data_IF_207219148372
#
_entry.id   IF_207219148372
#
_cell.length_a   1.000
_cell.length_b   1.000
_cell.length_c   1.000
_cell.angle_alpha   90.00
_cell.angle_beta   90.00
_cell.angle_gamma   90.00
#
_symmetry.space_group_name_H-M   'P 1'
#
loop_
_entity.id
_entity.type
_entity.pdbx_description
1 polymer ?
#
# COMPACT_ATOMS: atom_id res chain seq x y z
N UNK A 1 98.79 -45.35 -16.00
CA UNK A 1 97.18 -45.86 -16.69
C UNK A 1 95.80 -44.78 -15.68
N UNK A 2 96.73 -44.45 -14.77
CA UNK A 2 95.74 -43.67 -13.72
C UNK A 2 95.43 -41.94 -14.00
N UNK A 3 96.47 -41.84 -14.23
CA UNK A 3 96.52 -40.55 -14.47
C UNK A 3 95.70 -39.36 -15.92
N UNK A 4 95.43 -40.25 -16.58
CA UNK A 4 94.57 -39.81 -18.10
C UNK A 4 93.21 -40.49 -17.84
N UNK A 5 92.84 -41.31 -17.02
CA UNK A 5 91.30 -41.46 -16.36
C UNK A 5 91.10 -40.27 -15.20
N UNK A 6 91.85 -39.82 -14.71
CA UNK A 6 91.36 -38.68 -13.41
C UNK A 6 91.55 -37.60 -14.08
N UNK A 7 92.24 -37.29 -15.10
CA UNK A 7 92.06 -36.05 -16.40
C UNK A 7 90.71 -36.32 -17.45
N UNK A 8 90.15 -37.57 -17.69
CA UNK A 8 88.89 -37.31 -18.14
C UNK A 8 87.89 -37.60 -17.40
N UNK A 9 87.45 -37.90 -16.07
CA UNK A 9 86.70 -37.51 -14.45
C UNK A 9 86.88 -35.89 -14.29
N UNK A 10 87.53 -35.31 -14.38
CA UNK A 10 87.76 -33.63 -14.16
C UNK A 10 87.34 -32.80 -15.61
N UNK A 11 87.30 -33.40 -16.44
CA UNK A 11 86.84 -32.74 -17.97
C UNK A 11 85.12 -32.78 -17.91
N UNK A 12 84.92 -34.29 -17.41
CA UNK A 12 83.18 -34.41 -17.67
C UNK A 12 82.52 -33.73 -16.73
N UNK A 13 83.37 -33.87 -15.26
CA UNK A 13 82.89 -33.10 -13.81
C UNK A 13 82.22 -31.56 -14.21
N UNK A 14 83.52 -30.91 -15.11
CA UNK A 14 83.88 -29.45 -15.46
C UNK A 14 82.16 -29.17 -16.70
N UNK A 15 82.06 -30.41 -17.27
CA UNK A 15 81.26 -30.05 -18.38
C UNK A 15 79.57 -30.17 -18.10
N UNK A 16 79.63 -31.27 -16.59
CA UNK A 16 78.81 -31.48 -16.17
C UNK A 16 77.62 -30.08 -15.33
N UNK A 17 78.92 -29.55 -14.74
CA UNK A 17 78.80 -28.72 -13.86
C UNK A 17 78.55 -26.91 -14.68
N UNK A 18 78.93 -27.02 -16.16
CA UNK A 18 78.89 -26.01 -17.04
C UNK A 18 77.23 -26.12 -17.53
N UNK A 19 76.98 -27.28 -17.81
CA UNK A 19 75.12 -27.60 -18.16
C UNK A 19 74.20 -27.51 -17.17
N UNK A 20 74.77 -27.53 -15.69
CA UNK A 20 73.67 -27.18 -14.90
C UNK A 20 73.49 -25.90 -14.44
N UNK A 21 74.65 -24.90 -14.46
CA UNK A 21 75.01 -23.67 -14.28
C UNK A 21 73.89 -22.71 -15.77
N UNK A 22 73.90 -23.49 -16.56
CA UNK A 22 73.15 -22.82 -18.00
C UNK A 22 72.02 -23.21 -17.86
N UNK A 23 71.49 -24.68 -17.39
CA UNK A 23 70.05 -25.04 -16.75
C UNK A 23 69.86 -23.83 -15.66
N UNK A 24 70.09 -23.91 -14.54
CA UNK A 24 69.62 -23.20 -13.75
C UNK A 24 69.59 -21.27 -14.30
N UNK A 25 70.68 -21.13 -14.87
CA UNK A 25 70.74 -19.67 -15.59
C UNK A 25 69.27 -19.33 -16.34
N UNK A 26 68.75 -20.48 -16.89
CA UNK A 26 67.70 -20.67 -18.31
C UNK A 26 66.28 -20.29 -17.16
N UNK A 27 66.45 -21.45 -16.15
CA UNK A 27 65.24 -21.16 -14.97
C UNK A 27 65.09 -20.01 -14.76
N UNK A 28 66.39 -19.22 -14.02
CA UNK A 28 66.14 -18.06 -13.83
C UNK A 28 65.81 -16.89 -14.24
N UNK A 29 66.14 -17.12 -15.82
CA UNK A 29 65.68 -15.92 -16.41
C UNK A 29 63.62 -16.31 -16.87
N UNK A 30 63.40 -17.31 -17.01
CA UNK A 30 62.27 -17.87 -16.79
C UNK A 30 61.14 -17.31 -15.78
N UNK A 31 61.78 -17.51 -14.91
CA UNK A 31 61.10 -17.24 -13.40
C UNK A 31 61.30 -15.33 -13.43
N UNK A 32 62.18 -15.00 -14.09
CA UNK A 32 62.33 -13.45 -13.82
C UNK A 32 61.52 -12.64 -14.88
N UNK A 33 61.43 -13.26 -16.05
CA UNK A 33 60.54 -12.79 -17.36
C UNK A 33 58.87 -13.14 -16.49
N UNK A 34 58.53 -13.98 -15.95
CA UNK A 34 57.35 -14.67 -15.04
C UNK A 34 57.29 -13.24 -14.18
N UNK A 35 57.69 -12.90 -13.27
CA UNK A 35 57.71 -12.11 -12.71
C UNK A 35 57.09 -11.21 -12.78
N UNK A 36 58.28 -10.55 -14.09
CA UNK A 36 57.79 -9.15 -14.80
C UNK A 36 56.34 -9.21 -15.72
N UNK A 37 56.29 -10.13 -16.28
CA UNK A 37 54.57 -10.27 -17.18
C UNK A 37 53.41 -10.22 -15.23
N UNK A 38 53.96 -11.02 -14.58
CA UNK A 38 53.07 -10.73 -13.82
C UNK A 38 52.55 -9.01 -13.24
N UNK A 39 53.69 -8.73 -12.79
CA UNK A 39 54.17 -7.20 -11.96
C UNK A 39 52.90 -6.50 -13.29
N UNK A 40 53.71 -6.40 -14.20
CA UNK A 40 52.59 -5.82 -15.59
C UNK A 40 51.07 -5.49 -15.63
N UNK A 41 50.74 -6.84 -15.82
CA UNK A 41 49.22 -7.76 -15.35
C UNK A 41 48.61 -6.75 -14.22
N UNK A 42 49.27 -6.84 -12.91
CA UNK A 42 48.47 -6.86 -12.08
C UNK A 42 48.84 -5.13 -11.68
N UNK A 43 50.21 -4.48 -12.56
CA UNK A 43 49.57 -3.00 -12.77
C UNK A 43 48.45 -2.43 -14.12
N UNK A 44 48.09 -3.45 -14.51
CA UNK A 44 46.68 -2.84 -15.60
C UNK A 44 45.46 -3.16 -14.88
N UNK A 45 45.50 -4.17 -14.38
CA UNK A 45 44.30 -4.88 -13.24
C UNK A 45 43.91 -3.18 -11.95
N UNK A 46 45.08 -2.88 -11.66
CA UNK A 46 45.06 -1.95 -10.38
C UNK A 46 44.64 -0.39 -11.35
N UNK A 47 45.11 0.08 -12.37
CA UNK A 47 44.96 0.51 -13.21
C UNK A 47 43.38 0.98 -13.80
N UNK A 48 43.19 -0.02 -14.30
CA UNK A 48 41.74 -0.29 -14.59
C UNK A 48 40.57 -0.56 -13.38
N UNK A 49 40.58 -0.57 -12.24
CA UNK A 49 39.98 -0.89 -11.29
C UNK A 49 40.37 0.59 -10.70
N UNK A 50 41.11 1.70 -11.25
CA UNK A 50 41.28 3.30 -10.18
C UNK A 50 40.67 4.14 -11.18
N UNK A 51 40.40 3.35 -12.72
CA UNK A 51 39.94 4.08 -13.50
C UNK A 51 38.34 4.24 -13.64
N UNK A 52 37.98 2.87 -13.22
CA UNK A 52 36.42 2.60 -12.67
C UNK A 52 35.91 3.06 -11.52
N UNK A 53 36.84 3.17 -10.87
CA UNK A 53 36.46 3.80 -9.34
C UNK A 53 36.39 5.53 -9.46
N UNK A 54 37.42 6.37 -10.23
CA UNK A 54 37.17 7.39 -10.21
C UNK A 54 35.90 7.56 -10.98
N UNK A 55 35.62 6.80 -12.40
CA UNK A 55 34.49 7.29 -13.14
C UNK A 55 32.68 7.02 -12.32
N UNK A 56 33.00 5.67 -11.09
CA UNK A 56 31.98 5.89 -10.32
C UNK A 56 31.48 6.90 -8.82
N UNK A 57 33.01 7.62 -9.11
CA UNK A 57 33.03 8.67 -7.95
C UNK A 57 32.36 9.49 -8.74
N UNK A 58 32.57 10.37 -9.26
CA UNK A 58 32.44 11.17 -10.44
C UNK A 58 30.81 10.89 -10.84
N UNK A 59 30.57 10.06 -11.04
CA UNK A 59 29.06 9.71 -11.79
C UNK A 59 27.76 9.59 -10.60
N UNK A 60 28.51 9.21 -9.25
CA UNK A 60 27.63 9.23 -8.19
C UNK A 60 27.67 10.72 -6.83
N UNK A 61 29.43 11.91 -7.95
CA UNK A 61 28.64 12.63 -7.25
C UNK A 61 27.52 13.49 -7.78
N UNK A 62 26.34 12.94 -8.87
CA UNK A 62 25.59 13.71 -9.09
C UNK A 62 23.95 12.77 -9.40
N UNK A 63 24.33 11.28 -8.58
CA UNK A 63 23.61 10.45 -8.83
C UNK A 63 23.32 9.72 -7.19
N UNK A 64 22.56 9.17 -7.01
CA UNK A 64 21.76 8.74 -5.83
C UNK A 64 22.55 7.28 -5.67
N UNK A 65 23.28 6.37 -5.05
CA UNK A 65 24.17 5.16 -5.04
C UNK A 65 22.97 4.42 -3.75
N UNK A 66 22.23 4.89 -2.95
CA UNK A 66 21.60 4.58 -1.80
C UNK A 66 20.31 3.71 -2.31
N UNK A 67 19.54 3.22 -1.36
CA UNK A 67 18.78 1.78 -1.87
C UNK A 67 17.25 2.42 -1.41
N UNK A 68 17.17 3.60 -0.95
CA UNK A 68 16.19 4.18 -0.63
C UNK A 68 15.17 4.35 -1.54
N UNK A 69 13.66 4.67 -1.04
CA UNK A 69 12.35 5.10 -2.18
C UNK A 69 12.01 6.44 -1.43
N UNK A 70 11.43 7.34 -2.63
CA UNK A 70 11.19 8.66 -2.15
C UNK A 70 9.70 8.67 -2.81
N UNK A 71 8.59 8.60 -2.06
CA UNK A 71 6.86 8.57 -2.86
C UNK A 71 7.02 7.27 -3.12
N UNK A 72 7.69 5.69 -3.31
CA UNK A 72 7.91 4.79 -4.02
C UNK A 72 8.35 4.69 -5.27
N UNK A 73 9.15 5.79 -5.45
CA UNK A 73 10.37 6.12 -6.50
C UNK A 73 11.49 5.62 -6.10
N UNK A 74 12.21 4.54 -6.83
CA UNK A 74 13.52 4.20 -6.37
C UNK A 74 14.36 5.42 -6.98
N UNK A 75 15.53 5.92 -5.98
CA UNK A 75 16.57 6.64 -5.76
C UNK A 75 17.51 6.27 -6.70
N UNK A 76 17.64 5.28 -6.59
CA UNK A 76 18.96 4.29 -6.86
C UNK A 76 19.49 5.16 -8.42
N UNK A 77 20.79 5.31 -9.12
CA UNK A 77 21.07 5.34 -9.76
C UNK A 77 20.48 6.95 -10.50
N UNK A 78 19.77 7.36 -10.09
CA UNK A 78 18.80 8.30 -10.25
C UNK A 78 19.68 9.90 -9.58
N UNK A 79 19.45 11.00 -10.47
CA UNK A 79 19.97 12.56 -9.81
C UNK A 79 18.77 12.98 -9.57
N UNK A 80 18.56 14.28 -8.62
CA UNK A 80 17.93 15.11 -8.16
C UNK A 80 16.96 15.16 -8.26
N UNK A 81 16.56 16.14 -9.70
CA UNK A 81 16.17 16.79 -10.86
C UNK A 81 14.97 15.22 -11.43
N UNK A 82 15.47 14.08 -11.84
CA UNK A 82 15.01 13.36 -12.35
C UNK A 82 13.84 12.54 -11.39
N UNK A 83 14.70 12.98 -9.96
CA UNK A 83 13.51 12.18 -8.91
C UNK A 83 12.53 13.04 -8.79
N UNK A 84 12.72 14.81 -8.77
CA UNK A 84 11.67 15.25 -8.81
C UNK A 84 11.11 15.39 -9.62
N UNK A 85 11.20 15.52 -11.05
CA UNK A 85 10.39 14.88 -12.05
C UNK A 85 9.65 13.45 -12.11
N UNK A 86 9.98 12.80 -11.74
CA UNK A 86 9.16 11.83 -11.77
C UNK A 86 8.02 11.82 -10.59
N UNK A 87 8.55 12.57 -9.37
CA UNK A 87 7.52 13.06 -8.27
C UNK A 87 6.05 13.53 -8.84
N UNK A 88 7.10 15.05 -9.74
CA UNK A 88 5.91 15.78 -10.17
C UNK A 88 5.00 15.08 -11.17
N UNK A 89 5.44 13.73 -12.16
CA UNK A 89 4.90 12.83 -12.91
C UNK A 89 3.73 12.07 -12.21
N UNK A 90 4.23 11.39 -11.41
CA UNK A 90 3.19 10.30 -10.01
C UNK A 90 2.16 11.55 -9.69
N UNK A 91 2.50 12.94 -9.07
CA UNK A 91 1.67 13.49 -8.37
C UNK A 91 0.43 14.09 -9.58
N UNK A 92 0.83 14.38 -10.13
CA UNK A 92 -0.17 14.86 -11.83
C UNK A 92 -0.93 13.64 -11.75
N UNK A 93 -0.57 12.27 -12.18
CA UNK A 93 -0.86 11.14 -12.08
C UNK A 93 -2.00 10.52 -11.13
N UNK A 94 -1.70 11.43 -10.21
CA UNK A 94 -2.84 10.83 -9.21
C UNK A 94 -3.96 11.09 -8.61
N UNK A 95 -5.01 10.06 -8.29
CA UNK A 95 -6.20 9.87 -8.20
C UNK A 95 -6.92 9.15 -6.91
N UNK A 96 -7.25 9.45 -6.32
CA UNK A 96 -7.90 8.91 -5.29
C UNK A 96 -9.29 8.30 -5.45
N UNK A 97 -9.61 6.62 -5.99
CA UNK A 97 -10.44 6.42 -6.02
C UNK A 97 -11.78 6.27 -4.66
N UNK A 98 -12.74 6.61 -4.19
CA UNK A 98 -13.64 6.51 -2.97
C UNK A 98 -14.44 5.45 -3.09
N UNK A 99 -14.72 4.91 -2.74
CA UNK A 99 -15.64 3.43 -3.07
C UNK A 99 -16.60 3.17 -1.54
N UNK A 100 -17.92 3.42 -2.40
CA UNK A 100 -19.37 4.20 -2.15
C UNK A 100 -20.27 2.75 -2.13
N UNK A 101 -21.17 2.58 -1.42
CA UNK A 101 -22.59 1.78 -1.75
C UNK A 101 -23.22 2.13 -3.11
N UNK A 102 -22.91 3.01 -3.77
CA UNK A 102 -23.74 3.38 -4.88
C UNK A 102 -22.45 3.18 -6.18
N UNK A 103 -21.57 3.27 -6.06
CA UNK A 103 -20.42 3.21 -7.04
C UNK A 103 -19.18 3.87 -6.50
N UNK A 104 -18.23 4.16 -7.70
CA UNK A 104 -17.13 4.25 -7.25
C UNK A 104 -16.82 5.84 -8.01
N UNK A 105 -16.34 7.07 -6.87
CA UNK A 105 -16.06 7.99 -7.62
C UNK A 105 -14.60 8.37 -7.24
N UNK A 106 -13.98 9.58 -7.85
CA UNK A 106 -12.70 9.60 -8.06
C UNK A 106 -12.48 11.55 -7.97
N UNK A 107 -11.82 11.72 -6.95
CA UNK A 107 -10.76 12.69 -6.81
C UNK A 107 -9.32 12.87 -7.51
N UNK A 108 -9.46 13.48 -8.76
CA UNK A 108 -7.99 13.69 -9.47
C UNK A 108 -7.10 15.04 -8.86
N UNK A 109 -5.56 14.20 -8.75
CA UNK A 109 -4.72 15.75 -8.13
C UNK A 109 -4.99 16.93 -8.77
N UNK A 110 -5.28 17.27 -9.55
CA UNK A 110 -5.16 18.46 -10.07
C UNK A 110 -7.06 19.54 -9.84
N UNK A 111 -7.63 18.55 -9.37
CA UNK A 111 -8.91 19.30 -8.80
C UNK A 111 -8.63 20.14 -7.34
N UNK A 112 -7.78 19.27 -7.02
CA UNK A 112 -7.39 19.68 -5.15
C UNK A 112 -5.78 20.49 -5.43
N UNK A 113 -5.14 20.87 -6.76
CA UNK A 113 -3.82 21.48 -6.90
C UNK A 113 -2.72 20.47 -5.87
N UNK A 114 -2.97 19.37 -6.06
CA UNK A 114 -1.77 18.37 -5.07
C UNK A 114 -0.73 18.73 -5.74
N UNK A 115 0.48 18.77 -4.90
CA UNK A 115 1.65 19.00 -4.88
C UNK A 115 2.88 18.89 -4.34
N UNK A 116 3.93 18.52 -4.68
CA UNK A 116 4.91 17.74 -3.68
C UNK A 116 5.47 19.49 -3.37
N UNK A 117 5.70 19.22 -1.85
CA UNK A 117 6.03 19.94 -1.38
C UNK A 117 7.60 19.98 -1.03
N UNK A 118 8.64 20.94 -1.51
CA UNK A 118 10.25 20.50 -1.76
C UNK A 118 10.62 21.23 -0.68
N UNK A 119 11.19 20.61 0.45
CA UNK A 119 11.76 21.65 1.34
C UNK A 119 13.02 21.46 1.59
N UNK A 120 13.80 20.17 0.66
CA UNK A 120 14.87 20.09 0.58
C UNK A 120 15.49 18.74 1.14
N UNK A 121 14.61 17.82 0.81
CA UNK A 121 14.53 16.32 2.17
C UNK A 121 15.55 15.59 1.51
N UNK A 122 15.34 16.07 -0.31
CA UNK A 122 16.39 14.95 -1.31
C UNK A 122 17.70 15.57 -1.53
N UNK A 123 17.81 16.54 -1.04
CA UNK A 123 19.31 17.60 -1.41
C UNK A 123 19.64 17.17 -0.06
N UNK A 124 19.40 17.09 0.75
CA UNK A 124 19.81 16.77 2.41
C UNK A 124 20.50 15.19 2.72
N UNK A 125 19.32 14.29 1.81
CA UNK A 125 19.71 13.16 2.05
C UNK A 125 20.82 12.64 1.00
N UNK A 126 20.76 13.62 -0.33
CA UNK A 126 21.91 13.40 -0.88
C UNK A 126 23.21 14.27 -0.45
N UNK A 127 23.25 14.94 0.37
CA UNK A 127 24.06 15.32 1.30
C UNK A 127 25.22 14.68 1.90
N UNK A 128 24.26 13.72 2.82
CA UNK A 128 24.33 12.63 3.61
C UNK A 128 25.91 11.56 2.78
N UNK A 129 25.15 11.10 1.55
CA UNK A 129 25.64 10.25 0.41
C UNK A 129 27.29 10.99 0.16
N UNK A 130 28.63 9.71 0.49
CA UNK A 130 29.71 10.26 0.03
C UNK A 130 29.89 9.56 -1.33
N UNK A 131 30.11 10.10 -2.14
CA UNK A 131 30.07 9.69 -3.23
C UNK A 131 31.27 8.72 -3.20
N UNK A 132 32.28 8.84 -2.88
CA UNK A 132 33.28 8.07 -2.63
C UNK A 132 33.45 6.07 -2.42
N UNK A 133 32.43 6.69 -1.27
CA UNK A 133 31.98 5.14 -0.80
C UNK A 133 30.87 4.42 -1.83
N UNK A 134 30.50 4.82 -3.01
CA UNK A 134 29.34 4.07 -3.98
C UNK A 134 29.99 3.03 -3.74
N UNK A 135 31.05 2.03 -3.78
CA UNK A 135 31.37 0.75 -3.94
C UNK A 135 30.90 -0.10 -2.83
N UNK A 136 30.05 0.95 -1.82
CA UNK A 136 29.58 -0.10 -0.46
C UNK A 136 28.25 0.09 -0.61
N UNK A 137 27.50 0.21 -2.08
CA UNK A 137 26.17 0.81 -2.09
C UNK A 137 25.13 -0.44 -1.79
N UNK A 138 25.78 -1.82 -1.44
CA UNK A 138 24.88 -3.03 -1.23
C UNK A 138 24.81 -2.76 0.17
N UNK A 139 25.26 -2.22 0.98
CA UNK A 139 25.24 -2.16 3.02
C UNK A 139 24.40 -0.64 3.43
N UNK A 140 23.87 -0.13 1.86
CA UNK A 140 23.04 1.29 2.44
C UNK A 140 21.75 0.40 3.11
N UNK A 141 21.56 1.45 4.25
CA UNK A 141 20.16 0.10 4.49
C UNK A 141 18.90 1.03 3.30
N UNK A 142 18.16 1.15 3.28
CA UNK A 142 17.01 1.53 2.33
C UNK A 142 16.15 2.49 3.37
N UNK A 143 16.44 3.90 3.39
CA UNK A 143 15.20 4.62 3.41
C UNK A 143 14.31 4.99 2.57
N UNK A 144 13.18 4.61 3.28
CA UNK A 144 11.80 6.24 2.99
C UNK A 144 11.68 6.82 3.14
N UNK A 145 11.86 8.15 2.16
CA UNK A 145 11.61 9.15 2.37
C UNK A 145 10.37 9.50 2.59
N UNK A 146 9.43 10.51 3.82
CA UNK A 146 8.17 10.63 3.60
C UNK A 146 8.56 12.26 2.98
N UNK A 147 8.21 12.64 1.98
CA UNK A 147 7.51 13.67 1.21
C UNK A 147 6.47 14.46 1.68
N UNK A 148 6.85 15.70 1.97
CA UNK A 148 5.78 16.64 2.16
C UNK A 148 5.15 17.13 0.95
N UNK A 149 3.29 16.62 1.21
CA UNK A 149 2.71 17.29 0.27
C UNK A 149 1.23 18.38 0.52
N UNK A 150 1.61 19.23 -0.77
CA UNK A 150 0.60 20.37 -0.65
C UNK A 150 -0.33 20.30 -1.27
N UNK A 151 -1.36 20.50 -0.91
CA UNK A 151 -2.72 20.63 -1.66
C UNK A 151 -3.45 22.34 -1.30
N UNK A 152 -4.45 22.74 -2.30
CA UNK A 152 -5.44 23.95 -1.76
C UNK A 152 -6.66 23.10 -0.86
N UNK A 153 -6.66 23.62 0.40
CA UNK A 153 -7.49 22.91 1.14
C UNK A 153 -9.19 23.41 0.93
N UNK A 154 -9.10 24.62 0.28
CA UNK A 154 -10.90 24.89 -0.03
C UNK A 154 -11.18 24.08 -1.83
N UNK A 155 -10.09 23.86 -2.32
CA UNK A 155 -10.48 23.18 -3.57
C UNK A 155 -11.10 21.77 -3.35
N UNK A 156 -10.16 21.21 -2.24
CA UNK A 156 -10.38 20.12 -1.65
C UNK A 156 -12.02 20.39 -0.74
N UNK A 157 -12.29 20.86 -0.09
CA UNK A 157 -13.40 21.06 0.76
C UNK A 157 -14.85 20.91 -0.57
N UNK A 158 -14.11 21.72 -1.45
CA UNK A 158 -15.23 22.37 -2.50
C UNK A 158 -15.59 20.93 -4.02
N UNK A 159 -14.09 20.36 -3.67
CA UNK A 159 -14.25 18.84 -4.32
C UNK A 159 -14.85 17.69 -3.63
N UNK A 160 -14.44 17.60 -2.86
CA UNK A 160 -15.79 16.64 -1.61
C UNK A 160 -16.84 17.10 -1.64
N UNK A 161 -17.20 18.08 -1.32
CA UNK A 161 -18.61 18.76 -1.72
C UNK A 161 -19.78 18.29 -3.10
N UNK A 162 -18.91 18.50 -3.83
CA UNK A 162 -19.05 18.04 -5.06
C UNK A 162 -19.44 16.59 -5.80
N UNK A 163 -18.73 15.78 -4.96
CA UNK A 163 -19.10 13.88 -4.98
C UNK A 163 -20.86 13.40 -4.92
N UNK A 164 -21.41 13.15 -5.86
CA UNK A 164 -22.60 12.56 -5.75
C UNK A 164 -23.33 11.69 -4.17
N UNK A 165 -21.99 10.80 -3.60
CA UNK A 165 -22.39 9.95 -2.52
C UNK A 165 -22.21 11.10 -1.57
N UNK A 166 -22.26 12.40 -1.75
CA UNK A 166 -22.13 14.00 -0.22
C UNK A 166 -23.88 14.59 -0.59
N UNK A 167 -24.07 14.82 -1.46
CA UNK A 167 -25.19 15.23 -2.02
C UNK A 167 -26.60 14.76 -1.31
N UNK A 168 -27.16 15.19 -0.26
CA UNK A 168 -28.34 15.06 0.30
C UNK A 168 -29.62 14.64 -0.30
N UNK A 169 -29.64 14.83 -1.41
CA UNK A 169 -30.59 14.40 -2.66
C UNK A 169 -30.91 12.81 -3.37
N UNK A 170 -29.68 12.79 -2.81
CA UNK A 170 -28.97 10.84 -3.35
C UNK A 170 -28.81 10.43 -2.21
N UNK A 171 -28.96 10.94 -0.88
CA UNK A 171 -28.96 10.07 0.10
C UNK A 171 -30.32 9.27 0.65
N UNK A 172 -30.50 8.29 0.79
CA UNK A 172 -31.64 7.83 1.59
C UNK A 172 -31.02 7.17 2.95
N UNK A 173 -31.31 7.15 4.01
CA UNK A 173 -31.73 7.09 5.24
C UNK A 173 -31.65 5.13 5.49
N UNK A 174 -30.91 4.73 6.68
CA UNK A 174 -31.24 3.68 6.85
C UNK A 174 -32.87 3.25 7.61
N UNK A 175 -33.62 2.19 7.04
CA UNK A 175 -34.91 2.09 7.77
C UNK A 175 -34.00 0.51 8.89
N UNK A 176 -34.68 0.45 9.86
CA UNK A 176 -34.97 -0.11 11.00
C UNK A 176 -35.58 -1.38 10.56
N UNK A 177 -35.15 -2.42 11.02
CA UNK A 177 -36.14 -3.46 10.60
C UNK A 177 -37.72 -3.67 11.82
N UNK A 178 -38.71 -3.62 11.50
CA UNK A 178 -39.62 -3.87 12.05
C UNK A 178 -40.89 -4.64 11.77
N UNK A 179 -41.92 -4.78 12.56
CA UNK A 179 -43.25 -5.49 11.92
C UNK A 179 -43.77 -5.32 11.35
N UNK A 180 -44.60 -6.19 10.27
CA UNK A 180 -45.35 -5.78 9.39
C UNK A 180 -46.26 -7.10 9.46
N UNK A 181 -47.98 -6.68 9.76
CA UNK A 181 -48.82 -7.49 9.01
C UNK A 181 -49.23 -8.14 7.84
N UNK A 182 -48.75 -9.57 7.66
CA UNK A 182 -48.78 -9.77 6.08
C UNK A 182 -49.63 -10.86 5.87
N UNK A 183 -49.80 -11.47 5.05
CA UNK A 183 -50.68 -12.96 4.70
C UNK A 183 -51.35 -13.46 5.76
N UNK A 184 -52.11 -12.93 7.08
CA UNK A 184 -52.32 -13.48 8.04
C UNK A 184 -51.67 -14.01 9.11
N UNK A 185 -50.35 -12.59 9.47
CA UNK A 185 -49.67 -12.81 10.36
C UNK A 185 -48.55 -11.87 10.44
N UNK A 186 -47.60 -11.56 11.44
CA UNK A 186 -47.05 -10.33 11.91
C UNK A 186 -45.48 -11.33 11.19
N UNK A 187 -44.80 -10.15 10.37
CA UNK A 187 -43.52 -10.90 10.42
C UNK A 187 -42.38 -9.65 10.45
N UNK A 188 -41.20 -10.00 9.98
CA UNK A 188 -40.10 -8.81 10.78
C UNK A 188 -39.97 -8.53 8.79
N UNK A 189 -40.12 -7.43 8.38
CA UNK A 189 -39.71 -6.26 7.46
C UNK A 189 -37.89 -6.16 7.91
N UNK A 190 -37.09 -6.76 6.75
CA UNK A 190 -35.61 -6.46 6.96
C UNK A 190 -35.18 -5.29 7.33
N UNK A 191 -34.19 -4.78 7.64
CA UNK A 191 -33.60 -3.62 7.57
C UNK A 191 -33.02 -2.99 6.47
N UNK A 192 -33.03 -1.57 5.86
CA UNK A 192 -32.53 -1.24 4.86
C UNK A 192 -31.81 -0.40 5.22
N UNK A 193 -30.27 -0.80 5.08
CA UNK A 193 -28.89 -0.12 4.96
C UNK A 193 -29.13 1.24 4.89
N UNK A 194 -29.46 1.66 3.79
CA UNK A 194 -29.51 2.74 2.95
C UNK A 194 -28.04 3.36 2.49
N UNK A 195 -28.04 4.80 1.94
CA UNK A 195 -26.32 4.81 1.61
C UNK A 195 -26.26 6.41 2.39
N UNK A 196 -26.77 6.81 3.86
CA UNK A 196 -26.50 7.92 4.73
C UNK A 196 -25.27 8.08 5.09
N UNK A 197 -24.93 9.07 4.70
CA UNK A 197 -23.00 9.36 5.45
C UNK A 197 -23.13 9.73 6.28
N UNK A 198 -22.59 9.80 7.40
CA UNK A 198 -21.87 10.92 8.32
C UNK A 198 -20.47 11.64 7.63
N UNK A 199 -21.04 12.82 6.83
CA UNK A 199 -20.36 13.22 6.17
C UNK A 199 -19.02 14.29 7.02
N UNK A 200 -19.06 14.34 8.13
CA UNK A 200 -17.51 14.73 8.81
C UNK A 200 -16.50 13.35 9.23
N UNK A 201 -17.22 11.68 9.12
CA UNK A 201 -16.38 10.88 9.07
C UNK A 201 -15.66 10.68 7.26
N UNK A 202 -16.82 10.58 6.88
CA UNK A 202 -16.35 10.58 5.01
C UNK A 202 -15.08 11.92 4.77
N UNK A 203 -15.19 12.92 4.80
CA UNK A 203 -14.84 14.03 4.94
C UNK A 203 -12.90 14.05 5.51
N UNK A 204 -13.38 13.43 6.42
CA UNK A 204 -12.00 13.26 7.35
C UNK A 204 -11.61 11.57 6.93
N UNK A 205 -12.24 10.64 5.92
CA UNK A 205 -11.33 9.38 5.31
C UNK A 205 -10.48 9.84 3.88
N UNK A 206 -11.48 10.62 3.79
CA UNK A 206 -11.35 10.95 2.22
C UNK A 206 -9.84 12.28 2.55
N UNK A 207 -9.92 13.11 3.25
CA UNK A 207 -8.41 13.70 3.69
C UNK A 207 -7.54 13.01 3.93
N UNK A 208 -7.64 12.50 4.92
CA UNK A 208 -6.54 11.29 5.69
C UNK A 208 -5.83 10.16 4.43
N UNK A 209 -6.99 10.32 3.44
CA UNK A 209 -6.59 8.92 2.74
C UNK A 209 -5.38 10.07 1.17
N UNK A 210 -5.99 11.16 0.92
CA UNK A 210 -4.81 12.11 0.21
C UNK A 210 -3.98 11.96 0.74
N UNK A 211 -3.70 12.73 2.28
CA UNK A 211 -2.51 13.17 3.12
C UNK A 211 -1.51 11.96 2.67
N UNK A 212 -1.69 10.44 3.28
CA UNK A 212 -1.13 9.53 3.12
C UNK A 212 -1.23 8.72 1.47
N UNK A 213 -1.37 9.26 0.46
CA UNK A 213 -1.10 9.18 -0.43
C UNK A 213 -1.84 8.00 -1.09
N UNK A 214 -2.81 7.11 -1.15
CA UNK A 214 -3.66 5.59 -1.33
C UNK A 214 -4.65 6.16 -2.22
N UNK A 215 -4.22 5.32 -3.10
CA UNK A 215 -5.16 5.04 -4.23
C UNK A 215 -6.77 5.36 -4.36
N UNK A 216 -6.77 4.82 -3.15
CA UNK A 216 -8.58 4.03 -2.92
C UNK A 216 -8.72 3.90 -1.40
N UNK A 217 -9.77 4.75 -0.74
CA UNK A 217 -10.73 4.92 0.48
C UNK A 217 -12.01 4.04 0.31
N UNK A 218 -12.36 3.34 0.79
CA UNK A 218 -13.80 2.70 1.04
C UNK A 218 -14.44 3.22 2.32
N UNK A 219 -15.41 3.75 2.25
CA UNK A 219 -16.11 4.60 2.87
C UNK A 219 -17.15 3.65 3.88
N UNK A 220 -17.21 2.29 3.54
CA UNK A 220 -17.77 1.20 4.28
C UNK A 220 -17.00 0.94 5.28
N UNK A 221 -15.59 0.72 4.86
CA UNK A 221 -14.45 -0.25 5.45
C UNK A 221 -13.83 1.51 6.64
N UNK A 222 -14.24 2.32 6.33
CA UNK A 222 -14.12 3.45 7.29
C UNK A 222 -15.45 3.96 8.15
N UNK A 223 -16.35 2.84 8.20
CA UNK A 223 -17.64 3.35 8.77
C UNK A 223 -18.03 4.62 8.67
N UNK A 224 -17.95 4.93 7.79
CA UNK A 224 -18.87 6.30 7.39
C UNK A 224 -20.65 6.38 7.20
N UNK A 225 -20.94 5.15 7.33
CA UNK A 225 -22.26 4.97 6.73
C UNK A 225 -23.07 5.39 8.34
N UNK A 226 -24.20 5.87 8.05
CA UNK A 226 -25.63 5.94 9.21
C UNK A 226 -25.80 4.36 9.08
N UNK A 227 -25.55 3.57 10.27
CA UNK A 227 -26.10 2.75 10.36
C UNK A 227 -27.99 2.46 11.21
N UNK A 228 -28.85 1.20 10.61
CA UNK A 228 -29.57 1.06 11.01
C UNK A 228 -29.82 0.42 12.97
N UNK A 229 -30.82 0.63 13.44
CA UNK A 229 -30.76 0.56 14.80
C UNK A 229 -31.03 -0.49 15.74
N UNK A 230 -31.98 -1.18 14.57
CA UNK A 230 -32.64 -2.67 14.77
C UNK A 230 -32.41 -3.29 13.53
N UNK A 231 -31.80 -4.47 13.64
CA UNK A 231 -32.00 -5.59 12.87
C UNK A 231 -32.93 -6.68 12.55
N UNK A 232 -33.25 -7.84 11.31
CA UNK A 232 -33.85 -8.84 11.81
C UNK A 232 -33.43 -9.76 12.71
N UNK A 233 -32.40 -9.73 13.08
CA UNK A 233 -31.86 -11.02 14.08
C UNK A 233 -32.24 -10.32 15.82
N UNK A 234 -32.70 -8.88 16.06
CA UNK A 234 -32.75 -8.25 17.09
C UNK A 234 -33.63 -9.64 17.61
N UNK A 235 -32.97 -9.86 19.14
CA UNK A 235 -34.18 -10.99 19.62
C UNK A 235 -35.07 -10.33 20.38
N UNK A 236 -35.04 -9.48 20.75
CA UNK A 236 -36.48 -8.40 21.29
C UNK A 236 -37.31 -8.76 20.25
N UNK A 237 -37.06 -8.12 18.55
CA UNK A 237 -37.87 -7.89 17.74
C UNK A 237 -38.17 -9.25 17.15
N UNK A 238 -37.51 -10.25 17.55
CA UNK A 238 -38.15 -11.60 17.45
C UNK A 238 -39.14 -12.07 17.86
N UNK A 239 -38.72 -11.69 19.27
CA UNK A 239 -40.09 -12.00 20.52
C UNK A 239 -41.35 -11.66 20.71
N UNK A 240 -41.25 -10.22 19.77
CA UNK A 240 -42.06 -9.43 19.60
C UNK A 240 -42.72 -10.11 18.67
N UNK A 241 -42.65 -10.56 17.56
CA UNK A 241 -43.38 -10.79 16.72
C UNK A 241 -43.89 -12.31 16.79
N UNK A 242 -43.12 -13.15 17.81
CA UNK A 242 -44.02 -14.64 18.04
C UNK A 242 -44.74 -14.35 18.83
N UNK A 243 -44.84 -13.10 19.67
CA UNK A 243 -45.57 -13.16 20.97
C UNK A 243 -47.62 -12.73 20.20
N UNK A 244 -46.70 -11.19 19.27
CA UNK A 244 -47.97 -10.79 18.61
C UNK A 244 -48.88 -11.95 17.71
N UNK A 245 -48.12 -12.76 17.41
CA UNK A 245 -49.19 -13.93 16.39
C UNK A 245 -49.49 -14.65 17.31
N UNK A 246 -49.10 -15.29 18.30
CA UNK A 246 -49.71 -15.65 19.39
C UNK A 246 -51.36 -15.46 19.76
N UNK A 247 -51.81 -14.37 19.49
CA UNK A 247 -52.62 -13.25 19.75
C UNK A 247 -53.64 -13.10 18.77
N UNK A 248 -52.95 -13.90 17.02
CA UNK A 248 -53.78 -14.01 15.99
C UNK A 248 -54.42 -15.32 16.29
N UNK A 249 -54.38 -16.25 16.90
CA UNK A 249 -54.76 -17.58 17.01
C UNK A 249 -56.42 -17.44 17.68
N UNK A 250 -56.42 -16.20 18.26
CA UNK A 250 -57.92 -16.08 18.77
C UNK A 250 -59.02 -16.00 17.25
N UNK A 251 -60.31 -15.83 17.90
CA UNK A 251 -61.68 -16.18 17.20
C UNK A 251 -62.61 -15.76 18.26
N UNK A 252 -63.57 -15.26 17.92
CA UNK A 252 -64.10 -14.91 18.84
C UNK A 252 -65.70 -14.43 17.78
N UNK A 253 -66.21 -15.52 18.25
CA UNK A 253 -67.79 -15.20 17.27
C UNK A 253 -69.19 -14.53 18.43
N UNK A 254 -69.19 -13.12 18.05
CA UNK A 254 -70.58 -12.76 18.75
C UNK A 254 -71.83 -13.20 17.71
N UNK A 255 -73.04 -13.68 18.68
CA UNK A 255 -73.97 -14.63 18.24
C UNK A 255 -75.11 -13.42 18.50
N UNK A 256 -75.65 -12.34 18.03
CA UNK A 256 -76.87 -11.75 18.30
C UNK A 256 -78.15 -12.33 17.82
N UNK A 257 -78.00 -13.28 17.43
CA UNK A 257 -79.59 -14.13 16.59
C UNK A 257 -79.74 -13.91 15.99
N UNK A 258 -80.24 -12.69 14.94
CA UNK A 258 -80.04 -12.13 14.16
C UNK A 258 -78.56 -11.96 12.88
N UNK A 259 -77.46 -11.95 13.29
CA UNK A 259 -76.44 -12.04 12.79
C UNK A 259 -75.36 -12.47 14.15
N UNK A 260 -74.08 -12.74 13.09
CA UNK A 260 -72.99 -13.21 13.67
C UNK A 260 -71.97 -12.42 13.24
N UNK A 261 -71.05 -11.62 14.10
CA UNK A 261 -69.98 -11.52 13.85
C UNK A 261 -68.89 -12.04 14.34
N UNK A 262 -67.91 -11.98 13.48
CA UNK A 262 -66.29 -12.87 13.89
C UNK A 262 -65.28 -11.63 14.01
N UNK A 263 -64.47 -11.83 15.43
CA UNK A 263 -63.36 -11.26 15.35
C UNK A 263 -62.42 -12.34 15.12
N UNK A 264 -61.70 -11.81 13.77
CA UNK A 264 -60.61 -12.67 13.48
C UNK A 264 -59.27 -12.55 13.28
N UNK A 265 -58.48 -13.09 12.83
CA UNK A 265 -57.05 -12.45 12.61
C UNK A 265 -56.65 -11.30 12.64
N UNK A 266 -57.53 -10.64 10.97
CA UNK A 266 -57.43 -9.00 10.81
C UNK A 266 -57.69 -8.63 11.58
N UNK A 267 -58.97 -8.73 12.22
CA UNK A 267 -59.53 -7.45 13.29
C UNK A 267 -58.39 -7.57 14.15
N UNK A 268 -58.05 -8.63 14.97
CA UNK A 268 -56.97 -8.44 15.87
C UNK A 268 -55.85 -7.86 15.57
N UNK A 269 -55.18 -8.11 14.44
CA UNK A 269 -54.06 -7.29 13.85
C UNK A 269 -54.06 -5.85 13.86
N UNK A 270 -55.22 -5.69 13.45
CA UNK A 270 -55.64 -3.77 13.93
C UNK A 270 -55.73 -3.42 14.99
N UNK A 271 -55.75 -4.12 15.98
CA UNK A 271 -55.63 -3.94 17.54
C UNK A 271 -54.53 -3.43 18.00
N UNK A 272 -53.51 -4.40 17.19
CA UNK A 272 -51.93 -4.41 17.83
C UNK A 272 -51.50 -3.24 17.27
N UNK A 273 -50.40 -2.56 18.36
CA UNK A 273 -49.92 -1.28 17.55
C UNK A 273 -48.33 -1.52 18.76
N UNK A 274 -47.67 -1.02 17.63
CA UNK A 274 -46.11 -1.12 18.51
C UNK A 274 -45.33 -0.14 18.55
N UNK A 275 -45.14 -0.04 20.07
CA UNK A 275 -44.60 1.45 20.16
C UNK A 275 -43.00 1.31 19.89
N UNK A 276 -42.19 2.24 19.98
CA UNK A 276 -40.92 2.73 19.69
C UNK A 276 -39.60 2.01 20.07
N UNK A 277 -40.29 1.14 20.98
CA UNK A 277 -39.68 0.01 21.47
C UNK A 277 -39.89 -1.51 21.03
N UNK A 278 -40.88 -1.47 20.21
CA UNK A 278 -41.49 -3.03 19.60
C UNK A 278 -42.25 -3.42 20.48
N UNK A 279 -42.61 -3.07 21.42
CA UNK A 279 -43.69 -3.44 22.49
C UNK A 279 -44.67 -3.37 22.03
N UNK A 280 -45.66 -4.19 22.33
CA UNK A 280 -47.48 -4.28 21.01
C UNK A 280 -48.25 -3.59 22.33
N UNK A 281 -48.66 -2.70 22.01
CA UNK A 281 -50.16 -1.88 23.01
C UNK A 281 -51.46 -2.66 22.12
N UNK A 282 -52.65 -3.04 22.54
CA UNK A 282 -54.02 -3.25 22.33
C UNK A 282 -54.31 -1.99 22.55
N UNK A 283 -54.85 -1.37 21.33
CA UNK A 283 -55.58 0.01 21.18
C UNK A 283 -57.30 -0.41 21.31
#
# INVERSE_FOLDING_TARGET
TDWKQLQIRKQNTKEVISVQKTKLRQELKRQRIGQKRFRKIVYVVITVLAVLYIAGTIYYSRHFYTGGTAFGISLRNESIDSIKEKIAEKMNAYHLTITTRDGDETIDASSIDLKYDDQGELEALFEKQKAFLWFLMGATAKEDIPLGITMDEQKLDDTIAALSCIQEETMSAPTDAHLEYKDGKFQIAEEQLGNQLDIQKADRAIDTAIKEGLEQVSLEEQDCYIAPKVYKEDEKLKKECEDANKMLVAKITYDFGDRKEVVDSNEIADWITFGDDYTFDLA
#
